data_IF_144755679172
#
_entry.id   IF_144755679172
#
_cell.length_a   1.000
_cell.length_b   1.000
_cell.length_c   1.000
_cell.angle_alpha   90.00
_cell.angle_beta   90.00
_cell.angle_gamma   90.00
#
_symmetry.space_group_name_H-M   'P 1'
#
loop_
_entity.id
_entity.type
_entity.pdbx_description
1 polymer ?
#
# COMPACT_ATOMS: atom_id res chain seq x y z
N UNK A 1 3.40 -7.23 -6.90
CA UNK A 1 4.38 -7.72 -5.56
C UNK A 1 4.72 -9.02 -6.10
N UNK A 2 6.52 -9.07 -5.76
CA UNK A 2 6.31 -10.25 -6.51
C UNK A 2 5.78 -11.80 -5.15
N UNK A 3 5.76 -13.03 -5.58
CA UNK A 3 5.90 -14.41 -4.75
C UNK A 3 7.68 -14.45 -4.04
N UNK A 4 8.87 -13.39 -4.33
CA UNK A 4 9.71 -13.73 -3.64
C UNK A 4 9.54 -13.08 -2.19
N UNK A 5 8.46 -11.57 -2.18
CA UNK A 5 8.26 -11.06 -0.46
C UNK A 5 7.89 -11.95 0.40
N UNK A 6 7.09 -12.75 0.00
CA UNK A 6 5.84 -13.70 0.82
C UNK A 6 7.76 -15.01 1.22
N UNK A 7 8.58 -15.41 0.39
CA UNK A 7 9.35 -15.98 0.45
C UNK A 7 10.32 -15.54 2.06
N UNK A 8 10.61 -14.78 1.81
CA UNK A 8 11.07 -13.64 2.96
C UNK A 8 10.63 -13.78 4.71
N UNK A 9 9.09 -13.82 4.33
CA UNK A 9 8.58 -14.04 5.78
C UNK A 9 8.48 -15.24 6.03
N UNK A 10 8.55 -16.67 5.31
CA UNK A 10 8.26 -17.55 5.60
C UNK A 10 9.26 -17.96 6.05
N UNK A 11 11.01 -17.80 5.68
CA UNK A 11 12.32 -18.21 5.93
C UNK A 11 12.39 -17.47 7.47
N UNK A 12 11.56 -16.13 7.69
CA UNK A 12 11.51 -15.97 8.94
C UNK A 12 11.41 -16.66 10.06
N UNK A 13 9.91 -17.16 9.65
CA UNK A 13 8.93 -17.78 10.51
C UNK A 13 9.76 -19.34 10.82
N UNK A 14 10.35 -19.74 9.55
CA UNK A 14 11.02 -21.15 9.56
C UNK A 14 12.55 -21.18 10.92
N UNK A 15 12.42 -19.80 11.37
CA UNK A 15 14.23 -19.80 12.04
C UNK A 15 14.78 -20.18 10.86
N UNK A 16 15.31 -19.67 9.44
CA UNK A 16 16.02 -19.99 8.95
C UNK A 16 16.83 -18.43 8.65
N UNK A 17 16.46 -17.45 8.99
CA UNK A 17 17.42 -16.28 9.18
C UNK A 17 16.51 -15.50 10.31
N UNK A 18 17.53 -14.61 11.02
CA UNK A 18 17.67 -13.89 12.20
C UNK A 18 16.73 -12.29 11.75
N UNK A 19 17.27 -11.90 10.83
CA UNK A 19 16.94 -10.20 9.86
C UNK A 19 16.43 -10.44 8.55
N UNK A 20 15.88 -9.12 8.41
CA UNK A 20 15.49 -9.11 6.65
C UNK A 20 14.87 -7.46 6.62
N UNK A 21 15.40 -7.40 5.51
CA UNK A 21 14.68 -6.23 4.90
C UNK A 21 13.39 -6.39 4.58
N UNK A 22 11.83 -5.05 4.70
CA UNK A 22 11.13 -5.19 4.50
C UNK A 22 10.67 -3.27 4.01
N UNK A 23 9.47 -3.69 3.47
CA UNK A 23 8.89 -2.06 3.11
C UNK A 23 7.77 -2.39 4.52
N UNK A 24 7.21 -1.23 5.33
CA UNK A 24 6.12 -0.69 6.32
C UNK A 24 5.31 -1.19 5.70
N UNK A 25 5.09 -1.02 4.29
CA UNK A 25 3.72 -1.24 3.86
C UNK A 25 3.46 -2.59 3.13
N UNK A 26 4.43 -3.72 3.66
CA UNK A 26 4.64 -5.22 3.47
C UNK A 26 3.12 -5.83 3.97
N UNK A 27 2.51 -6.33 3.14
CA UNK A 27 1.17 -6.72 3.64
C UNK A 27 1.25 -8.10 4.56
N UNK A 28 2.39 -9.23 4.19
CA UNK A 28 2.96 -9.73 5.37
C UNK A 28 3.23 -9.65 6.65
N UNK A 29 3.80 -8.14 6.93
CA UNK A 29 3.82 -7.54 7.96
C UNK A 29 2.93 -7.02 9.32
N UNK A 30 1.50 -7.23 8.44
CA UNK A 30 0.40 -7.07 9.50
C UNK A 30 0.36 -8.33 10.31
N UNK A 31 0.53 -9.62 9.76
CA UNK A 31 0.38 -11.22 10.44
C UNK A 31 1.63 -11.80 11.50
N UNK A 32 2.47 -11.21 11.08
CA UNK A 32 3.87 -11.83 11.44
C UNK A 32 4.77 -10.94 12.36
N UNK A 33 4.94 -11.89 13.43
CA UNK A 33 5.52 -12.14 14.87
C UNK A 33 6.92 -11.40 14.77
N UNK A 34 6.83 -10.10 14.50
CA UNK A 34 8.38 -9.66 13.92
C UNK A 34 9.00 -8.14 14.87
N UNK A 35 9.91 -7.86 15.02
CA UNK A 35 10.16 -6.48 15.28
C UNK A 35 10.78 -5.71 14.49
N UNK A 36 10.27 -4.43 14.10
CA UNK A 36 10.33 -3.35 13.08
C UNK A 36 11.48 -2.56 13.86
N UNK A 37 12.56 -2.47 12.87
CA UNK A 37 13.77 -1.96 13.31
C UNK A 37 13.52 -0.30 12.74
N UNK A 38 13.81 0.45 13.35
CA UNK A 38 13.86 2.37 13.09
C UNK A 38 15.13 2.26 12.24
N UNK A 39 15.35 2.61 11.23
CA UNK A 39 16.19 3.73 10.53
C UNK A 39 16.56 4.97 10.93
N UNK A 40 17.84 4.89 12.46
CA UNK A 40 17.70 6.10 13.61
C UNK A 40 18.71 6.75 11.94
N UNK A 41 19.57 5.86 11.61
CA UNK A 41 20.39 6.71 10.86
C UNK A 41 20.62 7.39 9.13
N UNK A 42 18.92 7.22 9.08
CA UNK A 42 18.18 7.59 7.34
C UNK A 42 18.66 7.20 6.58
N UNK A 43 19.29 5.86 6.78
CA UNK A 43 20.34 4.98 5.32
C UNK A 43 19.29 5.07 4.09
N UNK A 44 17.92 5.08 4.40
CA UNK A 44 16.96 5.03 3.38
C UNK A 44 16.25 5.85 2.82
N UNK A 45 15.69 6.83 2.12
CA UNK A 45 15.09 8.11 1.41
C UNK A 45 13.86 7.90 1.78
N UNK A 46 13.02 8.33 2.06
CA UNK A 46 11.36 8.37 2.47
C UNK A 46 10.92 8.14 1.26
N UNK A 47 10.13 7.10 1.44
CA UNK A 47 9.77 6.53 0.47
C UNK A 47 7.99 6.92 0.02
N UNK A 48 7.49 7.57 -1.06
CA UNK A 48 6.11 8.21 -1.18
C UNK A 48 5.48 7.61 -2.48
N UNK A 49 4.63 7.14 -2.56
CA UNK A 49 3.55 7.21 -3.42
C UNK A 49 2.95 8.05 -3.88
N UNK A 50 2.79 8.28 -5.30
CA UNK A 50 2.16 10.19 -5.93
C UNK A 50 1.62 9.68 -7.27
N UNK A 51 0.42 10.64 -7.42
CA UNK A 51 -0.10 10.50 -8.55
C UNK A 51 0.70 11.46 -9.89
N UNK A 52 0.78 10.66 -10.51
CA UNK A 52 1.75 11.32 -11.94
C UNK A 52 1.13 11.46 -12.82
N UNK A 53 0.43 12.93 -13.28
CA UNK A 53 -0.28 12.91 -14.22
C UNK A 53 0.78 14.23 -15.95
N UNK A 54 0.40 13.56 -17.02
CA UNK A 54 0.97 14.37 -17.95
C UNK A 54 0.69 15.80 -17.48
N UNK A 55 0.94 17.00 -18.41
CA UNK A 55 0.96 18.40 -18.04
C UNK A 55 -0.20 18.46 -19.05
N UNK A 56 -0.15 18.06 -20.41
CA UNK A 56 -1.47 17.79 -21.64
C UNK A 56 -2.66 17.49 -20.92
N UNK A 57 -2.88 16.77 -20.13
CA UNK A 57 -4.01 16.30 -19.65
C UNK A 57 -4.98 17.19 -18.36
N UNK A 58 -3.82 17.73 -17.50
CA UNK A 58 -3.95 18.90 -16.78
C UNK A 58 -4.88 19.97 -17.37
N UNK A 59 -3.75 20.27 -18.88
CA UNK A 59 -4.55 21.22 -19.36
C UNK A 59 -5.62 21.20 -19.85
N UNK A 60 -6.03 19.56 -20.58
CA UNK A 60 -7.49 19.56 -20.97
C UNK A 60 -8.37 19.60 -19.99
N UNK A 61 -7.85 18.93 -18.89
CA UNK A 61 -9.07 18.53 -17.74
C UNK A 61 -8.53 19.37 -16.77
N UNK A 62 -8.95 20.58 -16.29
CA UNK A 62 -8.07 21.15 -15.24
C UNK A 62 -9.21 20.70 -13.65
N UNK A 63 -10.01 20.32 -14.04
CA UNK A 63 -11.13 19.81 -12.77
C UNK A 63 -9.82 18.50 -11.98
N UNK A 64 -9.33 18.30 -13.13
CA UNK A 64 -8.76 16.12 -12.61
C UNK A 64 -7.70 17.16 -11.63
N UNK A 65 -7.07 17.93 -11.39
CA UNK A 65 -6.52 18.00 -10.48
C UNK A 65 -7.52 18.24 -8.99
N UNK A 66 -7.98 18.70 -8.95
CA UNK A 66 -8.47 18.83 -7.98
C UNK A 66 -9.45 17.21 -7.11
N UNK A 67 -9.65 16.85 -8.19
CA UNK A 67 -10.39 15.20 -8.38
C UNK A 67 -9.02 14.39 -7.47
N UNK A 68 -7.99 14.09 -8.16
CA UNK A 68 -6.94 13.62 -7.99
C UNK A 68 -6.21 14.30 -6.54
N UNK A 69 -6.26 15.45 -5.61
CA UNK A 69 -5.85 15.44 -4.70
C UNK A 69 -6.70 15.16 -3.70
N UNK A 70 -8.07 14.52 -3.97
CA UNK A 70 -8.52 14.22 -2.74
C UNK A 70 -8.24 12.65 -2.11
N UNK A 71 -7.26 12.08 -3.13
CA UNK A 71 -6.18 10.65 -2.86
C UNK A 71 -5.38 11.45 -2.04
N UNK A 72 -4.83 12.76 -1.50
CA UNK A 72 -3.84 12.99 -0.95
C UNK A 72 -4.28 12.40 0.88
N UNK A 73 -2.86 12.18 1.55
CA UNK A 73 -2.54 11.78 2.83
C UNK A 73 -3.98 10.69 3.53
N UNK A 74 -4.78 9.87 2.56
CA UNK A 74 -5.66 8.86 2.77
C UNK A 74 -5.25 7.29 3.54
N UNK A 75 -3.45 7.23 3.12
CA UNK A 75 -3.19 6.41 2.75
C UNK A 75 -2.37 6.31 4.07
N UNK A 76 -2.12 5.48 5.80
CA UNK A 76 -0.71 5.42 6.35
C UNK A 76 -0.14 4.68 6.14
N UNK A 77 1.04 3.81 6.47
CA UNK A 77 1.76 2.86 6.32
C UNK A 77 0.85 1.41 6.64
N UNK A 78 -0.23 1.20 7.79
CA UNK A 78 -0.45 0.35 8.34
C UNK A 78 -1.99 0.23 7.23
N UNK A 79 -2.43 0.92 6.93
CA UNK A 79 -3.56 0.92 6.51
C UNK A 79 -2.81 0.70 4.83
N UNK A 80 -2.50 1.05 4.17
CA UNK A 80 -1.27 -0.11 2.90
C UNK A 80 -0.83 -1.21 3.62
N UNK A 81 -0.52 -2.03 4.37
CA UNK A 81 -0.11 -3.47 4.61
C UNK A 81 -1.22 -3.78 4.90
N UNK A 82 -2.29 -3.36 5.32
CA UNK A 82 -4.23 -3.96 5.91
C UNK A 82 -4.22 -4.42 4.27
N UNK A 83 -4.03 -3.24 2.88
CA UNK A 83 -4.62 -3.77 1.68
C UNK A 83 -3.87 -4.30 0.88
N UNK A 84 -2.79 -4.31 1.06
CA UNK A 84 -1.70 -5.42 0.55
C UNK A 84 -2.44 -6.77 0.99
N UNK A 85 -1.89 -7.02 2.36
CA UNK A 85 -2.69 -8.38 3.15
C UNK A 85 -3.85 -8.86 2.36
N UNK A 86 -4.89 -7.84 2.25
CA UNK A 86 -6.08 -8.66 1.36
C UNK A 86 -5.78 -8.94 0.57
N UNK A 87 -4.99 -8.63 -0.09
CA UNK A 87 -4.57 -9.12 -1.99
C UNK A 87 -3.73 -9.98 -2.09
N UNK A 88 -3.10 -10.11 -1.21
CA UNK A 88 -1.67 -11.30 -0.66
C UNK A 88 -2.12 -12.35 -0.70
N UNK A 89 -2.44 -12.09 0.41
CA UNK A 89 -3.54 -13.08 1.87
C UNK A 89 -4.56 -13.72 1.76
N UNK A 90 -5.54 -13.10 1.52
CA UNK A 90 -7.11 -13.19 1.52
C UNK A 90 -7.23 -13.27 0.01
N UNK A 91 -6.23 -13.06 -0.85
CA UNK A 91 -6.92 -13.80 -2.63
C UNK A 91 -7.74 -12.94 -3.30
N UNK A 92 -7.99 -11.01 -2.45
CA UNK A 92 -9.11 -10.69 -3.07
C UNK A 92 -7.97 -9.77 -4.67
N UNK A 93 -9.41 -9.14 -5.20
CA UNK A 93 -8.71 -8.94 -6.36
C UNK A 93 -8.38 -7.08 -5.80
N UNK A 94 -7.37 -6.86 -6.48
CA UNK A 94 -6.84 -5.59 -6.29
C UNK A 94 -7.72 -4.70 -6.43
N UNK A 95 -8.35 -4.24 -7.55
CA UNK A 95 -9.52 -3.38 -7.77
C UNK A 95 -10.17 -3.56 -6.74
N UNK A 96 -11.18 -5.07 -6.35
CA UNK A 96 -12.13 -4.96 -4.94
C UNK A 96 -12.19 -4.47 -4.09
N UNK A 97 -10.75 -4.16 -3.72
CA UNK A 97 -9.85 -4.22 -2.43
C UNK A 97 -9.79 -2.17 -2.10
N UNK A 98 -9.20 -1.48 -3.32
CA UNK A 98 -9.45 -0.25 -3.81
C UNK A 98 -10.75 0.53 -3.44
N UNK A 99 -11.91 -0.45 -4.28
CA UNK A 99 -13.16 -0.11 -4.67
C UNK A 99 -13.65 0.39 -3.25
N UNK A 100 -13.63 -1.16 -2.41
CA UNK A 100 -14.21 -0.72 -0.89
C UNK A 100 -13.49 0.25 -0.41
N UNK A 101 -12.18 0.28 0.12
CA UNK A 101 -11.56 1.50 0.49
C UNK A 101 -12.12 3.06 0.35
N UNK A 102 -11.70 3.12 -1.31
CA UNK A 102 -12.57 4.12 -1.47
C UNK A 102 -14.21 4.80 -1.21
N UNK A 103 -15.16 3.83 -1.00
CA UNK A 103 -16.00 4.00 -0.92
C UNK A 103 -16.48 4.14 0.58
N UNK A 104 -15.21 3.62 1.34
CA UNK A 104 -15.47 3.56 3.18
C UNK A 104 -15.19 5.35 3.32
N UNK A 105 -13.66 5.51 2.31
CA UNK A 105 -13.54 7.01 2.77
C UNK A 105 -14.27 8.22 1.67
N UNK A 106 -15.35 7.34 1.39
CA UNK A 106 -16.35 8.48 0.68
C UNK A 106 -16.39 9.17 -0.40
N UNK A 107 -14.97 8.72 -1.11
CA UNK A 107 -14.78 8.97 -3.00
C UNK A 107 -14.89 8.55 -3.87
N UNK A 108 -15.75 7.18 -3.56
CA UNK A 108 -16.50 6.05 -4.30
C UNK A 108 -18.25 6.74 -3.95
N UNK A 109 -19.07 6.88 -5.01
CA UNK A 109 -20.27 6.40 -5.02
C UNK A 109 -20.36 4.84 -4.83
N UNK A 110 -21.15 4.16 -4.02
CA UNK A 110 -21.89 2.94 -3.52
C UNK A 110 -23.00 2.84 -4.82
N UNK A 111 -22.89 2.50 -5.68
CA UNK A 111 -23.70 2.24 -6.56
C UNK A 111 -24.58 1.00 -5.87
N UNK A 112 -25.90 1.44 -5.30
CA UNK A 112 -27.05 0.97 -5.43
C UNK A 112 -27.55 0.13 -6.75
N UNK A 113 -27.97 -1.34 -6.92
CA UNK A 113 -28.58 -1.42 -8.18
C UNK A 113 -29.96 -1.65 -7.54
#
# INVERSE_FOLDING_TARGET
>A
LSKSSIKKYQAMKDKKIDVMVIFTTDGQLAISDVVVLEDDKKMYPSYRAGTVVRSEILSKYPELKAVLEKLNNILDDKTMADLNYQVESEGKKPEDVAREYLQEKGLLEVKQW
#
